data_IF_548281044887
#
_entry.id   IF_548281044887
#
_cell.length_a   1.000
_cell.length_b   1.000
_cell.length_c   1.000
_cell.angle_alpha   90.00
_cell.angle_beta   90.00
_cell.angle_gamma   90.00
#
_symmetry.space_group_name_H-M   'P 1'
#
loop_
_entity.id
_entity.type
_entity.pdbx_description
1 polymer ?
#
# COMPACT_ATOMS: atom_id res chain seq x y z
N UNK A 1 40.46 -34.20 -6.18
CA UNK A 1 39.07 -34.06 -6.29
C UNK A 1 38.09 -33.64 -5.16
N UNK A 2 38.52 -34.47 -3.71
CA UNK A 2 37.84 -34.19 -2.65
C UNK A 2 37.97 -32.89 -1.95
N UNK A 3 39.27 -32.54 -2.13
CA UNK A 3 39.78 -31.37 -1.60
C UNK A 3 39.07 -29.72 -1.75
N UNK A 4 38.78 -29.94 -2.86
CA UNK A 4 37.73 -28.60 -3.67
C UNK A 4 36.43 -28.29 -2.73
N UNK A 5 35.63 -29.56 -2.88
CA UNK A 5 34.21 -29.23 -1.60
C UNK A 5 34.30 -28.94 -0.72
N UNK A 6 34.90 -28.61 0.04
CA UNK A 6 35.63 -28.15 1.20
C UNK A 6 35.92 -26.84 1.51
N UNK A 7 36.26 -26.11 0.37
CA UNK A 7 37.23 -24.67 0.69
C UNK A 7 35.82 -23.66 0.31
N UNK A 8 34.96 -24.32 -0.55
CA UNK A 8 33.41 -23.53 -1.15
C UNK A 8 32.68 -23.70 0.23
N UNK A 9 32.17 -24.28 1.12
CA UNK A 9 31.66 -24.07 2.20
C UNK A 9 32.33 -23.11 3.54
N UNK A 10 33.59 -23.74 3.29
CA UNK A 10 34.40 -22.57 4.74
C UNK A 10 34.24 -21.18 3.84
N UNK A 11 34.13 -20.63 2.68
CA UNK A 11 33.93 -19.31 1.94
C UNK A 11 32.90 -18.69 1.82
N UNK A 12 31.83 -19.86 2.36
CA UNK A 12 30.35 -19.61 2.65
C UNK A 12 30.39 -19.32 4.00
N UNK A 13 30.62 -19.99 5.29
CA UNK A 13 30.86 -19.86 6.37
C UNK A 13 31.54 -18.08 6.97
N UNK A 14 32.73 -18.22 5.95
CA UNK A 14 33.06 -16.89 6.33
C UNK A 14 32.15 -15.70 5.50
N UNK A 15 31.42 -15.87 4.73
CA UNK A 15 30.80 -14.87 3.69
C UNK A 15 29.84 -14.55 4.76
N UNK A 16 29.09 -15.57 5.52
CA UNK A 16 27.97 -15.41 6.09
C UNK A 16 27.90 -15.03 7.38
N UNK A 17 29.72 -15.09 8.44
CA UNK A 17 30.19 -15.03 9.59
C UNK A 17 30.54 -12.96 9.08
N UNK A 18 30.86 -13.24 8.09
CA UNK A 18 31.19 -11.54 7.66
C UNK A 18 30.09 -10.38 7.53
N UNK A 19 29.07 -10.89 6.80
CA UNK A 19 27.79 -10.27 6.47
C UNK A 19 26.99 -10.34 7.34
N UNK A 20 26.36 -11.21 8.21
CA UNK A 20 25.81 -11.05 9.48
C UNK A 20 26.39 -10.84 10.82
N UNK A 21 27.04 -10.25 10.90
CA UNK A 21 28.01 -9.70 12.14
C UNK A 21 27.11 -8.52 12.85
N UNK A 22 26.05 -9.09 13.44
CA UNK A 22 25.36 -7.80 14.19
C UNK A 22 26.05 -7.04 14.89
N UNK A 23 25.85 -5.90 14.76
CA UNK A 23 26.74 -4.88 14.97
C UNK A 23 25.60 -4.27 16.65
N UNK A 24 25.66 -5.01 17.59
CA UNK A 24 24.98 -5.08 18.96
C UNK A 24 25.98 -3.59 19.44
N UNK A 25 24.33 -2.49 19.38
CA UNK A 25 24.81 -1.27 20.15
C UNK A 25 24.71 -1.60 21.73
N UNK A 26 25.77 -2.14 22.61
CA UNK A 26 25.88 -2.19 23.70
C UNK A 26 25.30 -1.38 24.86
N UNK A 27 24.85 0.09 23.85
CA UNK A 27 24.57 1.22 24.94
C UNK A 27 23.56 1.87 25.01
N UNK A 28 22.76 1.52 23.91
CA UNK A 28 21.52 2.58 23.92
C UNK A 28 20.36 2.17 24.58
N UNK A 29 20.07 2.96 25.65
CA UNK A 29 19.07 2.48 26.75
C UNK A 29 17.79 2.93 26.43
N UNK A 30 17.85 3.46 25.26
CA UNK A 30 16.12 3.48 24.78
C UNK A 30 15.17 2.58 24.16
N UNK A 31 14.34 1.99 23.49
CA UNK A 31 13.58 0.90 23.52
C UNK A 31 13.76 1.13 22.50
N UNK A 32 14.05 0.28 21.18
CA UNK A 32 13.65 0.07 19.95
C UNK A 32 13.53 -1.43 19.34
N UNK A 33 11.93 -1.72 19.00
CA UNK A 33 11.58 -3.09 18.28
C UNK A 33 10.95 -3.14 16.90
N UNK A 34 10.93 -3.62 16.50
CA UNK A 34 10.20 -3.86 15.02
C UNK A 34 9.33 -4.94 14.92
N UNK A 35 7.78 -5.12 14.40
CA UNK A 35 7.39 -6.23 14.25
C UNK A 35 7.97 -6.46 13.06
N UNK A 36 7.78 -8.09 12.46
CA UNK A 36 8.17 -8.59 11.52
C UNK A 36 7.52 -9.99 10.87
N UNK A 37 6.92 -10.14 11.90
CA UNK A 37 5.71 -11.56 11.17
C UNK A 37 4.73 -11.96 12.85
N UNK A 38 3.60 -11.70 11.87
CA UNK A 38 2.42 -12.11 12.26
C UNK A 38 1.90 -13.80 12.15
N UNK A 39 1.74 -14.45 13.06
CA UNK A 39 1.11 -15.73 12.76
C UNK A 39 0.20 -16.45 13.59
N UNK A 40 -0.94 -17.13 13.54
CA UNK A 40 -1.73 -18.05 14.28
C UNK A 40 -1.54 -18.97 14.14
N UNK A 41 -1.68 -19.69 15.56
CA UNK A 41 -1.73 -20.84 16.25
C UNK A 41 -2.97 -21.55 15.73
N UNK A 42 -3.05 -22.79 15.76
CA UNK A 42 -4.53 -24.06 15.27
C UNK A 42 -5.17 -23.78 16.41
N UNK A 43 -5.15 -23.02 17.13
CA UNK A 43 -6.13 -22.17 18.31
C UNK A 43 -6.55 -20.97 18.15
N UNK A 44 -6.13 -20.86 16.95
CA UNK A 44 -6.54 -19.31 16.41
C UNK A 44 -5.69 -17.84 17.49
N UNK A 45 -5.04 -18.05 18.13
CA UNK A 45 -4.23 -17.57 19.02
C UNK A 45 -3.25 -16.73 18.51
N UNK A 46 -3.14 -15.56 18.56
CA UNK A 46 -2.27 -14.58 17.41
C UNK A 46 -0.97 -14.59 18.49
N UNK A 47 0.16 -14.91 17.27
CA UNK A 47 1.58 -14.29 17.82
C UNK A 47 2.28 -13.36 17.03
N UNK A 48 2.32 -12.65 17.48
CA UNK A 48 3.83 -11.58 17.04
C UNK A 48 5.17 -11.14 17.62
N UNK A 49 5.71 -11.56 16.58
CA UNK A 49 7.04 -11.98 16.36
C UNK A 49 7.69 -10.86 16.40
N UNK A 50 8.93 -9.97 17.16
CA UNK A 50 9.92 -8.77 17.24
C UNK A 50 10.45 -9.28 17.13
N UNK A 51 11.67 -8.18 16.28
CA UNK A 51 13.40 -8.40 16.63
C UNK A 51 13.60 -6.82 17.74
N UNK A 52 14.12 -7.01 18.59
CA UNK A 52 15.05 -5.72 19.71
C UNK A 52 16.07 -5.35 18.79
N UNK A 53 15.84 -4.16 18.53
CA UNK A 53 17.05 -3.65 18.08
C UNK A 53 18.10 -2.91 19.35
N UNK A 54 17.21 -2.45 19.79
CA UNK A 54 18.21 -1.65 20.92
C UNK A 54 17.36 -1.91 22.62
N UNK A 55 17.72 -1.93 23.60
CA UNK A 55 17.21 -1.54 25.11
C UNK A 55 16.72 -2.88 25.73
N UNK A 56 16.49 -2.96 26.41
CA UNK A 56 15.56 -4.41 26.71
C UNK A 56 14.48 -4.18 27.75
N UNK A 57 13.72 -5.74 27.37
CA UNK A 57 12.15 -5.45 27.41
C UNK A 57 12.07 -6.64 28.54
N UNK A 58 11.32 -6.44 30.26
CA UNK A 58 10.74 -7.35 31.17
C UNK A 58 9.09 -7.66 30.86
N UNK A 59 9.24 -9.34 31.70
CA UNK A 59 7.83 -9.11 31.63
C UNK A 59 6.83 -8.18 32.57
N UNK A 60 5.78 -7.82 32.16
CA UNK A 60 5.01 -7.30 32.94
C UNK A 60 5.34 -5.58 32.14
N UNK A 61 6.37 -5.49 31.76
CA UNK A 61 6.66 -3.65 31.29
C UNK A 61 5.44 -3.42 30.11
N UNK A 62 5.30 -2.14 30.12
CA UNK A 62 4.15 -1.17 29.69
C UNK A 62 5.06 -0.61 28.32
N UNK A 63 4.52 -1.18 26.88
CA UNK A 63 5.00 -0.93 25.59
C UNK A 63 4.19 0.41 25.02
N UNK A 64 4.41 1.39 24.35
CA UNK A 64 3.38 2.63 23.78
C UNK A 64 3.82 2.33 22.33
N UNK A 65 3.13 2.13 21.79
CA UNK A 65 2.27 1.96 20.29
C UNK A 65 2.58 3.55 19.54
N UNK A 66 2.65 3.61 18.55
CA UNK A 66 2.62 4.75 17.84
C UNK A 66 1.47 5.08 18.06
N UNK A 67 0.15 4.90 18.29
CA UNK A 67 -1.30 5.58 18.54
C UNK A 67 -1.38 6.00 20.16
N UNK A 68 -0.07 5.90 20.38
CA UNK A 68 -0.18 6.38 22.02
C UNK A 68 -1.17 5.51 23.14
N UNK A 69 -1.25 4.05 22.02
CA UNK A 69 -2.21 2.73 22.79
C UNK A 69 -1.03 2.25 23.78
N UNK A 70 -1.08 2.09 25.17
CA UNK A 70 -0.72 1.01 26.19
C UNK A 70 -1.07 -0.62 26.14
N UNK A 71 0.11 -1.19 26.11
CA UNK A 71 0.24 -2.59 25.64
C UNK A 71 1.01 -2.94 26.94
N UNK A 72 0.34 -3.94 27.73
CA UNK A 72 1.45 -4.40 28.99
C UNK A 72 1.60 -5.94 28.16
N UNK A 73 3.01 -6.88 28.31
CA UNK A 73 3.35 -7.49 28.12
C UNK A 73 3.00 -8.91 29.36
N UNK A 74 2.33 -9.93 28.95
CA UNK A 74 1.91 -10.70 29.98
C UNK A 74 2.42 -11.63 29.85
N UNK A 75 2.92 -12.07 28.57
CA UNK A 75 3.77 -13.27 28.20
C UNK A 75 4.99 -12.80 27.35
N UNK A 76 5.92 -13.67 27.55
CA UNK A 76 7.74 -13.35 26.19
C UNK A 76 7.66 -14.52 25.73
N UNK A 77 7.91 -14.95 24.77
CA UNK A 77 8.76 -16.13 24.32
C UNK A 77 9.90 -15.61 23.30
N UNK A 78 11.19 -16.81 23.71
CA UNK A 78 12.06 -16.93 22.75
C UNK A 78 11.89 -18.52 21.38
N UNK A 79 11.89 -17.71 20.28
CA UNK A 79 12.29 -19.15 19.50
C UNK A 79 13.81 -19.84 19.51
N UNK A 80 13.63 -21.12 19.82
CA UNK A 80 14.38 -22.39 19.98
C UNK A 80 14.55 -23.25 19.32
N UNK A 81 15.33 -23.77 18.74
CA UNK A 81 15.21 -25.01 18.15
C UNK A 81 13.98 -25.71 17.63
N UNK A 82 12.77 -24.80 17.11
CA UNK A 82 11.58 -24.86 16.48
C UNK A 82 10.52 -25.23 17.93
N UNK A 83 10.69 -24.65 18.81
CA UNK A 83 9.76 -24.63 19.93
C UNK A 83 10.23 -23.05 20.49
N UNK A 84 8.37 -22.78 21.56
CA UNK A 84 8.44 -21.13 21.87
C UNK A 84 8.72 -21.44 23.66
N UNK A 85 9.70 -20.43 23.89
CA UNK A 85 10.56 -21.00 24.98
C UNK A 85 10.14 -20.04 25.86
N UNK A 86 9.20 -19.73 26.88
CA UNK A 86 8.63 -19.09 27.84
C UNK A 86 10.27 -17.90 28.43
N UNK A 87 10.33 -17.02 28.32
CA UNK A 87 11.15 -16.07 29.15
C UNK A 87 10.49 -14.84 30.41
N UNK A 88 11.55 -14.16 30.82
CA UNK A 88 11.43 -13.16 31.74
C UNK A 88 11.69 -11.44 31.24
N UNK A 89 13.11 -12.09 30.48
CA UNK A 89 13.64 -10.86 29.56
C UNK A 89 14.20 -10.81 28.54
N UNK A 90 14.31 -10.26 27.51
CA UNK A 90 14.99 -9.79 25.86
C UNK A 90 15.55 -8.44 25.98
N UNK A 91 17.05 -9.03 25.03
CA UNK A 91 18.22 -8.15 25.08
C UNK A 91 17.94 -7.90 23.68
N UNK A 92 18.73 -6.74 23.28
CA UNK A 92 19.09 -6.15 21.79
C UNK A 92 19.65 -7.13 21.18
N UNK A 93 19.51 -7.07 19.98
CA UNK A 93 19.29 -8.57 19.39
C UNK A 93 18.79 -9.51 19.03
N UNK A 94 17.66 -9.52 20.22
CA UNK A 94 16.90 -10.80 20.63
C UNK A 94 15.46 -10.71 19.78
N UNK A 95 15.17 -11.74 19.25
CA UNK A 95 13.96 -12.44 18.22
C UNK A 95 13.11 -12.57 19.17
N UNK A 96 12.03 -11.71 19.67
CA UNK A 96 10.57 -12.50 20.40
C UNK A 96 9.13 -12.17 19.85
N UNK A 97 8.62 -13.36 21.17
CA UNK A 97 7.15 -13.80 20.17
C UNK A 97 6.44 -13.06 21.38
N UNK A 98 5.44 -12.50 21.53
CA UNK A 98 4.30 -12.38 22.32
C UNK A 98 3.02 -12.25 21.59
N UNK A 99 1.77 -12.97 22.16
CA UNK A 99 0.50 -13.07 22.11
C UNK A 99 -0.22 -11.38 22.19
N UNK A 100 -0.57 -10.86 20.87
CA UNK A 100 -1.15 -9.53 21.29
C UNK A 100 -1.86 -9.71 19.64
N UNK A 101 -2.93 -8.75 20.24
CA UNK A 101 -4.18 -8.73 18.83
C UNK A 101 -3.84 -7.18 18.60
N UNK A 102 -3.17 -6.35 18.75
CA UNK A 102 -2.89 -4.88 18.64
C UNK A 102 -2.38 -4.30 17.62
N UNK A 103 -0.99 -5.30 17.83
CA UNK A 103 0.25 -4.87 17.08
C UNK A 103 0.28 -5.24 15.73
N UNK A 104 0.44 -4.43 14.45
CA UNK A 104 0.53 -4.67 13.23
C UNK A 104 1.58 -5.53 12.58
N UNK A 105 1.84 -5.59 11.59
CA UNK A 105 3.18 -5.91 10.91
C UNK A 105 3.56 -4.12 10.44
N UNK A 106 5.36 -4.26 10.35
CA UNK A 106 5.82 -2.86 10.62
C UNK A 106 5.81 -2.05 11.72
N UNK A 107 4.85 -2.23 12.86
CA UNK A 107 4.70 -1.11 14.19
C UNK A 107 6.51 -1.82 14.48
N UNK A 108 6.29 0.03 15.34
CA UNK A 108 7.47 0.09 15.54
C UNK A 108 7.14 0.33 16.99
N UNK A 109 7.84 -0.57 18.04
CA UNK A 109 8.06 -0.16 19.50
C UNK A 109 8.89 0.36 20.21
N UNK A 110 8.91 1.87 20.73
CA UNK A 110 9.60 2.39 21.07
C UNK A 110 10.36 3.77 20.52
N UNK A 111 11.86 3.79 20.52
CA UNK A 111 12.33 5.09 19.98
C UNK A 111 12.54 5.10 18.36
N UNK A 112 11.74 5.08 17.20
CA UNK A 112 12.08 4.88 15.52
C UNK A 112 13.41 5.31 15.35
N UNK A 113 13.69 6.47 15.93
CA UNK A 113 15.20 7.33 14.85
C UNK A 113 16.56 6.24 15.03
N UNK A 114 16.15 5.37 16.24
CA UNK A 114 17.20 3.92 16.41
C UNK A 114 17.11 2.90 15.41
N UNK A 115 16.13 2.89 14.46
CA UNK A 115 16.40 1.54 13.85
C UNK A 115 17.27 1.92 12.43
N UNK A 116 18.04 0.68 12.24
CA UNK A 116 18.94 0.85 10.79
C UNK A 116 18.59 1.84 10.22
N UNK A 117 18.97 2.40 9.19
CA UNK A 117 18.47 3.15 7.94
C UNK A 117 18.42 2.11 6.51
N UNK A 118 18.47 0.35 7.00
CA UNK A 118 18.24 -0.28 5.37
C UNK A 118 17.53 -1.14 6.04
N UNK A 119 16.84 -1.02 7.04
CA UNK A 119 15.49 -1.41 7.70
C UNK A 119 14.07 -0.95 6.83
N UNK A 120 13.82 -2.07 5.65
CA UNK A 120 13.17 -1.88 4.62
C UNK A 120 11.53 -1.33 4.76
N UNK A 121 11.90 -0.21 4.42
CA UNK A 121 11.00 0.96 3.65
C UNK A 121 9.80 0.57 3.48
N UNK A 122 9.12 -0.90 3.25
CA UNK A 122 8.23 -1.09 2.03
C UNK A 122 7.12 -0.55 2.07
N UNK A 123 7.00 0.97 1.60
CA UNK A 123 6.16 1.74 0.95
C UNK A 123 5.36 1.44 -0.20
N UNK A 124 5.87 -0.05 -0.75
CA UNK A 124 5.14 -1.09 -1.74
C UNK A 124 3.51 -1.21 -1.37
N UNK A 125 2.70 -0.69 -2.34
CA UNK A 125 1.55 -0.63 -2.71
C UNK A 125 0.71 -1.73 -3.51
N UNK A 126 0.01 -2.82 -3.12
CA UNK A 126 -1.03 -3.22 -3.81
C UNK A 126 -1.14 -2.74 -5.50
N UNK A 127 -0.72 -3.36 -6.62
CA UNK A 127 -1.01 -3.15 -7.84
C UNK A 127 -2.09 -3.47 -8.95
N UNK A 128 -2.34 -4.75 -8.38
CA UNK A 128 -3.68 -5.76 -8.81
C UNK A 128 -4.60 -5.55 -8.19
N UNK A 129 -5.45 -5.70 -8.72
CA UNK A 129 -7.18 -6.10 -7.73
C UNK A 129 -8.22 -7.26 -8.54
N UNK A 130 -8.86 -7.88 -7.72
CA UNK A 130 -9.54 -8.81 -7.97
C UNK A 130 -11.19 -8.81 -7.08
N UNK A 131 -12.20 -9.66 -8.59
CA UNK A 131 -13.10 -10.25 -7.12
C UNK A 131 -13.01 -11.44 -7.09
N UNK A 132 -13.66 -11.48 -5.41
CA UNK A 132 -13.24 -12.88 -5.28
C UNK A 132 -14.67 -13.27 -4.08
N UNK A 133 -14.98 -14.57 -4.58
CA UNK A 133 -16.25 -15.10 -3.82
C UNK A 133 -16.75 -16.52 -3.60
N UNK A 134 -16.86 -16.74 -2.42
CA UNK A 134 -16.93 -18.33 -2.21
C UNK A 134 -18.16 -18.87 -2.93
N UNK A 135 -17.45 -20.63 -3.20
CA UNK A 135 -18.86 -20.62 -4.30
C UNK A 135 -20.14 -21.52 -3.69
N UNK A 136 -19.84 -21.47 -2.41
CA UNK A 136 -21.23 -21.31 -1.46
C UNK A 136 -21.54 -20.37 -0.26
N UNK A 137 -22.35 -19.43 -0.98
CA UNK A 137 -23.00 -18.24 -0.03
C UNK A 137 -22.82 -17.57 1.39
N UNK A 138 -23.58 -19.35 1.96
CA UNK A 138 -23.06 -19.19 3.61
C UNK A 138 -21.85 -19.46 3.98
N UNK A 139 -20.94 -19.56 3.18
CA UNK A 139 -19.10 -19.64 3.66
C UNK A 139 -18.49 -17.98 3.58
N UNK A 140 -19.61 -16.99 3.11
CA UNK A 140 -19.11 -15.71 3.02
C UNK A 140 -18.28 -15.17 4.37
N UNK A 141 -18.90 -15.49 5.47
CA UNK A 141 -18.34 -14.93 7.00
C UNK A 141 -16.85 -15.50 7.10
N UNK A 142 -16.90 -16.74 6.28
CA UNK A 142 -15.51 -17.92 6.38
C UNK A 142 -14.72 -17.27 6.21
N UNK A 143 -14.79 -16.46 4.74
CA UNK A 143 -14.12 -16.15 3.84
C UNK A 143 -13.48 -14.48 4.22
N UNK A 144 -14.22 -13.68 4.75
CA UNK A 144 -14.21 -12.81 5.71
C UNK A 144 -12.61 -12.84 6.54
N UNK A 145 -13.21 -14.38 6.87
CA UNK A 145 -12.41 -14.47 8.76
C UNK A 145 -11.15 -14.64 8.39
N UNK A 146 -10.65 -15.50 6.95
CA UNK A 146 -9.86 -16.26 6.45
C UNK A 146 -8.65 -14.96 6.09
N UNK A 147 -9.97 -14.15 5.11
CA UNK A 147 -8.73 -12.85 4.55
C UNK A 147 -8.41 -12.46 5.56
N UNK A 148 -9.13 -11.77 6.96
CA UNK A 148 -8.52 -11.00 7.59
C UNK A 148 -7.37 -11.68 7.99
N UNK A 149 -7.49 -12.95 8.69
CA UNK A 149 -5.87 -13.87 9.03
C UNK A 149 -5.28 -13.68 7.96
N UNK A 150 -5.14 -13.54 6.80
CA UNK A 150 -4.16 -13.64 5.96
C UNK A 150 -3.35 -12.09 5.95
N UNK A 151 -3.97 -11.13 5.21
CA UNK A 151 -3.95 -9.88 5.24
C UNK A 151 -3.42 -9.30 6.52
N UNK A 152 -3.45 -9.96 7.92
CA UNK A 152 -2.80 -9.59 8.50
C UNK A 152 -1.51 -10.05 8.74
N UNK A 153 -0.92 -11.35 8.02
CA UNK A 153 0.19 -12.05 8.07
C UNK A 153 1.19 -11.12 6.75
N UNK A 154 0.00 -10.82 5.61
CA UNK A 154 1.08 -10.12 4.84
C UNK A 154 0.34 -8.64 4.73
N UNK A 155 1.35 -7.99 4.68
CA UNK A 155 1.36 -6.24 4.16
C UNK A 155 1.12 -6.01 3.29
N UNK A 156 1.13 -6.91 1.92
CA UNK A 156 1.04 -6.65 0.59
C UNK A 156 -0.58 -6.81 -0.23
N UNK A 157 -1.49 -7.66 0.92
CA UNK A 157 -2.49 -8.04 0.55
C UNK A 157 -3.51 -6.92 0.99
N UNK A 158 -4.19 -6.65 0.74
CA UNK A 158 -5.96 -5.41 1.12
C UNK A 158 -6.46 -6.40 0.58
N UNK A 159 -8.01 -6.39 2.05
CA UNK A 159 -9.13 -6.35 1.12
C UNK A 159 -10.75 -5.54 1.93
N UNK A 160 -11.44 -5.28 0.70
CA UNK A 160 -13.25 -4.63 1.33
C UNK A 160 -13.77 -5.16 0.92
N UNK A 161 -14.65 -4.94 1.65
CA UNK A 161 -16.18 -5.24 0.81
C UNK A 161 -16.78 -3.81 0.31
N UNK A 162 -17.09 -4.02 -0.54
CA UNK A 162 -18.24 -2.84 -1.68
C UNK A 162 -19.36 -3.05 -0.87
N UNK A 163 -19.32 -1.37 -0.67
CA UNK A 163 -20.72 -1.29 0.23
C UNK A 163 -22.43 -1.34 -0.28
N UNK A 164 -21.95 -1.52 -1.78
CA UNK A 164 -23.06 -1.29 -2.91
C UNK A 164 -23.50 -2.49 -3.24
N UNK A 165 -22.33 -3.38 -4.17
CA UNK A 165 -22.53 -4.27 -5.01
C UNK A 165 -22.48 -5.71 -3.81
N UNK A 166 -21.86 -5.48 -2.25
CA UNK A 166 -21.46 -6.15 -0.90
C UNK A 166 -20.50 -7.22 -2.13
N UNK A 167 -19.99 -7.06 -2.91
CA UNK A 167 -18.41 -7.80 -3.53
C UNK A 167 -17.32 -7.82 -2.50
N UNK A 168 -16.96 -8.79 -2.23
CA UNK A 168 -15.32 -8.62 -1.98
C UNK A 168 -14.14 -8.40 -3.11
N UNK A 169 -13.44 -7.29 -2.35
CA UNK A 169 -12.47 -7.01 -3.59
C UNK A 169 -10.76 -7.26 -2.83
N UNK A 170 -9.91 -8.18 -3.22
CA UNK A 170 -8.75 -8.45 -2.54
C UNK A 170 -7.75 -7.31 -3.97
N UNK A 171 -6.85 -6.47 -3.45
CA UNK A 171 -5.89 -6.05 -4.37
C UNK A 171 -4.45 -6.93 -3.42
N UNK A 172 -3.69 -6.94 -4.39
CA UNK A 172 -2.28 -8.07 -4.27
C UNK A 172 -1.18 -7.35 -5.32
N UNK A 173 -0.03 -7.95 -5.13
CA UNK A 173 1.35 -7.47 -5.60
C UNK A 173 1.69 -7.94 -6.94
N UNK A 174 1.11 -9.53 -7.27
CA UNK A 174 1.26 -9.98 -8.10
C UNK A 174 0.52 -11.34 -8.77
N UNK A 175 0.27 -12.11 -9.89
CA UNK A 175 -0.11 -13.31 -9.68
C UNK A 175 -0.03 -14.48 -8.80
N UNK A 176 1.44 -14.48 -8.80
CA UNK A 176 1.81 -15.54 -7.28
C UNK A 176 1.29 -15.45 -7.01
N UNK A 177 0.99 -14.21 -5.60
CA UNK A 177 0.60 -14.16 -4.31
C UNK A 177 -0.87 -14.24 -4.61
N UNK A 178 -1.46 -14.11 -5.56
CA UNK A 178 -2.57 -14.15 -5.70
C UNK A 178 -2.85 -15.96 -5.85
N UNK A 179 -2.13 -16.59 -6.52
CA UNK A 179 -2.57 -18.23 -6.25
C UNK A 179 -1.77 -18.87 -5.12
N UNK A 180 -0.90 -17.97 -4.28
CA UNK A 180 -0.76 -18.41 -3.30
C UNK A 180 -1.52 -18.54 -2.23
N UNK A 181 -2.71 -17.45 -2.28
CA UNK A 181 -4.24 -16.94 -1.49
C UNK A 181 -4.96 -17.75 -1.82
N UNK A 182 -5.22 -18.12 -3.00
CA UNK A 182 -6.22 -19.17 -3.36
C UNK A 182 -5.86 -20.66 -3.01
N UNK A 183 -4.68 -20.61 -3.11
CA UNK A 183 -3.96 -22.31 -2.35
C UNK A 183 -4.47 -22.53 -0.89
N UNK A 184 -3.97 -21.55 -0.16
CA UNK A 184 -4.18 -21.04 1.11
C UNK A 184 -5.88 -21.41 1.66
N UNK A 185 -6.36 -20.14 0.96
CA UNK A 185 -7.61 -20.50 1.11
C UNK A 185 -8.75 -21.94 1.06
N UNK A 186 -8.00 -22.61 0.13
CA UNK A 186 -8.73 -24.22 -0.09
C UNK A 186 -8.16 -25.11 0.67
N UNK A 187 -6.98 -24.88 0.81
CA UNK A 187 -5.91 -26.19 1.43
C UNK A 187 -6.23 -25.74 3.35
N UNK A 188 -5.97 -24.72 3.50
CA UNK A 188 -6.01 -24.12 5.18
C UNK A 188 -7.30 -24.27 5.34
N UNK A 189 -8.28 -22.98 5.31
CA UNK A 189 -9.60 -22.38 5.33
C UNK A 189 -10.91 -23.66 5.06
N UNK A 190 -10.46 -24.45 3.89
CA UNK A 190 -11.58 -25.46 3.54
C UNK A 190 -12.29 -24.50 2.46
N UNK A 191 -12.26 -23.51 1.84
CA UNK A 191 -13.32 -22.33 1.36
C UNK A 191 -13.25 -23.08 -0.29
N UNK A 192 -13.65 -23.21 -1.25
CA UNK A 192 -13.79 -23.37 -2.80
C UNK A 192 -14.07 -21.44 -3.21
N UNK A 193 -13.24 -21.02 -3.96
CA UNK A 193 -13.57 -19.72 -4.24
C UNK A 193 -13.96 -19.70 -5.94
N UNK A 194 -14.66 -18.70 -6.24
CA UNK A 194 -14.30 -18.12 -7.56
C UNK A 194 -13.71 -17.05 -7.64
N UNK A 195 -13.11 -16.13 -8.68
CA UNK A 195 -12.08 -15.42 -9.03
C UNK A 195 -12.12 -15.35 -10.11
N UNK A 196 -12.30 -13.41 -10.74
CA UNK A 196 -12.57 -12.98 -11.63
C UNK A 196 -10.95 -12.19 -12.19
N UNK A 197 -11.10 -12.31 -13.77
CA UNK A 197 -9.50 -11.71 -13.70
C UNK A 197 -8.93 -10.65 -13.18
N UNK A 198 -7.57 -10.72 -13.15
CA UNK A 198 -6.76 -9.06 -12.17
C UNK A 198 -7.05 -7.79 -13.10
N UNK A 199 -7.14 -7.09 -12.43
CA UNK A 199 -7.29 -5.65 -12.96
C UNK A 199 -6.03 -4.85 -12.51
N UNK A 200 -5.86 -3.89 -13.54
CA UNK A 200 -4.63 -2.83 -12.16
C UNK A 200 -5.38 -1.33 -11.71
N UNK A 201 -4.38 -1.33 -10.56
CA UNK A 201 -4.49 0.07 -10.09
C UNK A 201 -4.36 1.03 -10.50
N UNK A 202 -5.20 1.78 -11.20
CA UNK A 202 -4.69 3.64 -11.33
C UNK A 202 -4.65 4.34 -10.30
N UNK A 203 -4.06 5.45 -10.34
CA UNK A 203 -4.22 6.51 -9.29
C UNK A 203 -4.27 7.71 -10.32
N UNK A 204 -4.71 8.71 -9.58
CA UNK A 204 -5.22 10.83 -10.43
C UNK A 204 -4.11 11.47 -9.96
N UNK A 205 -3.37 11.81 -11.02
CA UNK A 205 -2.96 13.22 -10.82
C UNK A 205 -3.52 14.38 -11.29
N UNK A 206 -3.43 15.36 -10.46
CA UNK A 206 -4.03 16.85 -11.08
C UNK A 206 -2.98 17.49 -12.46
N UNK A 207 -3.91 18.30 -13.11
CA UNK A 207 -2.98 18.61 -14.06
C UNK A 207 -2.69 19.69 -14.08
N UNK A 208 -3.20 21.04 -13.59
CA UNK A 208 -2.81 22.17 -13.14
C UNK A 208 -3.17 22.45 -11.63
N UNK A 209 -2.95 23.88 -11.97
CA UNK A 209 -3.33 24.45 -10.48
C UNK A 209 -4.57 24.93 -10.22
N UNK A 210 -5.69 24.51 -9.67
CA UNK A 210 -6.42 25.44 -9.52
C UNK A 210 -7.15 25.87 -7.83
N UNK A 211 -8.31 26.56 -7.89
CA UNK A 211 -8.77 26.41 -6.59
C UNK A 211 -10.08 26.62 -6.71
N UNK A 212 -11.13 26.70 -5.32
CA UNK A 212 -12.06 26.40 -5.46
C UNK A 212 -12.83 26.85 -4.48
N UNK A 213 -13.81 27.55 -4.06
CA UNK A 213 -14.72 27.63 -2.89
C UNK A 213 -15.79 27.70 -3.04
N UNK A 214 -16.52 27.63 -1.79
CA UNK A 214 -18.07 27.14 -1.20
C UNK A 214 -18.10 27.75 -0.38
N UNK A 215 -19.32 28.99 -1.03
CA UNK A 215 -19.61 29.54 0.94
C UNK A 215 -20.79 29.24 1.58
N UNK A 216 -20.40 29.69 2.55
CA UNK A 216 -22.11 29.46 3.67
C UNK A 216 -23.43 30.00 3.11
N UNK A 217 -24.54 29.93 3.45
CA UNK A 217 -26.01 30.43 2.89
C UNK A 217 -25.81 30.99 1.39
N UNK A 218 -24.99 30.19 0.39
CA UNK A 218 -24.91 30.39 -1.25
C UNK A 218 -25.82 28.80 -1.95
N UNK A 219 -26.53 28.96 -2.29
CA UNK A 219 -27.29 27.56 -3.18
C UNK A 219 -26.34 26.78 -3.86
N UNK A 220 -25.96 25.59 -4.05
CA UNK A 220 -26.43 24.93 -3.54
C UNK A 220 -25.99 24.21 -2.05
N UNK A 221 -24.73 24.93 -1.55
CA UNK A 221 -24.35 24.33 -0.01
C UNK A 221 -25.47 24.23 0.96
N UNK A 222 -26.15 22.92 1.23
CA UNK A 222 -26.53 23.20 2.85
C UNK A 222 -25.82 22.99 4.25
N UNK A 223 -24.60 23.29 4.09
CA UNK A 223 -23.81 23.33 5.08
C UNK A 223 -23.67 24.46 5.57
N UNK A 224 -23.85 24.36 7.11
CA UNK A 224 -22.95 25.82 7.58
C UNK A 224 -21.39 25.96 7.78
N UNK A 225 -21.13 25.91 6.56
CA UNK A 225 -19.51 25.97 6.51
C UNK A 225 -19.52 26.68 5.07
N UNK A 226 -18.24 27.24 5.21
CA UNK A 226 -17.54 27.94 4.01
C UNK A 226 -16.17 27.21 4.03
N UNK A 227 -15.94 26.20 3.25
CA UNK A 227 -14.61 26.06 2.42
C UNK A 227 -13.83 26.36 1.27
N UNK A 228 -12.53 27.21 1.37
CA UNK A 228 -11.87 27.60 0.14
C UNK A 228 -10.65 26.69 0.27
N UNK A 229 -10.61 25.57 -1.43
CA UNK A 229 -9.07 25.14 -1.25
C UNK A 229 -8.42 25.07 -2.63
N UNK A 230 -7.04 25.37 -2.60
CA UNK A 230 -6.45 25.07 -3.80
C UNK A 230 -5.69 23.96 -4.07
N UNK A 231 -5.42 23.30 -5.11
CA UNK A 231 -4.83 21.93 -5.20
C UNK A 231 -3.04 22.38 -6.30
N UNK A 232 -1.92 22.04 -6.19
CA UNK A 232 -1.05 21.98 -7.10
C UNK A 232 -0.46 20.90 -7.14
N UNK A 233 -0.26 20.65 -8.68
CA UNK A 233 0.41 18.86 -9.00
C UNK A 233 1.92 19.36 -8.51
N UNK A 234 2.34 17.78 -8.05
CA UNK A 234 3.70 17.98 -7.80
C UNK A 234 4.25 16.88 -8.72
N UNK A 235 5.36 16.27 -8.54
CA UNK A 235 5.98 15.55 -9.33
C UNK A 235 5.66 14.09 -9.22
N UNK A 236 5.42 13.23 -10.24
CA UNK A 236 5.50 11.76 -9.90
C UNK A 236 6.05 11.09 -8.54
N UNK A 237 5.49 10.82 -7.67
CA UNK A 237 5.84 9.29 -6.58
C UNK A 237 6.45 10.98 -5.07
N UNK A 238 5.56 12.06 -5.33
CA UNK A 238 5.98 13.10 -4.45
C UNK A 238 5.02 13.20 -3.63
N UNK A 239 3.68 12.36 -3.37
CA UNK A 239 2.22 11.95 -2.51
C UNK A 239 1.38 13.15 -2.33
N UNK A 240 1.00 13.51 -1.39
CA UNK A 240 -0.12 14.03 -1.14
C UNK A 240 0.82 14.80 0.31
N UNK A 241 0.68 16.20 -0.14
CA UNK A 241 0.84 17.09 0.87
C UNK A 241 -0.32 18.18 1.49
N UNK A 242 -0.03 18.36 2.70
CA UNK A 242 -1.25 19.24 3.12
C UNK A 242 -0.97 20.12 3.66
N UNK A 243 -1.11 21.21 3.70
CA UNK A 243 -1.00 23.09 4.29
C UNK A 243 -2.25 23.50 4.78
N UNK A 244 -2.49 24.20 5.74
CA UNK A 244 -3.83 25.29 6.36
C UNK A 244 -2.76 26.32 5.92
N UNK A 245 -4.08 27.87 5.35
CA UNK A 245 -3.29 28.99 5.51
C UNK A 245 -4.48 29.88 7.00
N UNK A 246 -5.22 28.92 7.02
CA UNK A 246 -6.58 29.30 8.27
C UNK A 246 -5.64 29.25 9.66
N UNK A 247 -5.97 30.61 10.21
CA UNK A 247 -4.93 30.45 11.68
C UNK A 247 -5.80 30.04 12.96
N UNK A 248 -5.31 29.18 13.66
CA UNK A 248 -6.39 28.79 14.64
C UNK A 248 -7.16 29.33 15.91
N UNK A 249 -6.68 30.56 15.65
CA UNK A 249 -7.54 31.55 16.09
C UNK A 249 -9.29 31.87 15.68
N UNK A 250 -8.98 31.33 14.27
CA UNK A 250 -10.34 32.04 13.43
C UNK A 250 -10.93 31.19 13.35
N UNK A 251 -10.53 29.47 13.05
CA UNK A 251 -11.30 28.19 12.64
C UNK A 251 -10.53 27.34 13.80
N UNK A 252 -11.38 26.83 14.38
CA UNK A 252 -10.31 26.21 15.79
C UNK A 252 -9.93 25.16 15.43
N UNK A 253 -9.68 23.88 15.75
CA UNK A 253 -8.69 22.73 15.64
C UNK A 253 -10.09 21.69 15.44
N UNK A 254 -10.69 21.92 15.82
CA UNK A 254 -11.91 20.92 15.43
C UNK A 254 -12.63 20.43 14.32
N UNK A 255 -12.65 22.24 13.70
CA UNK A 255 -12.86 22.48 12.39
C UNK A 255 -11.79 22.11 10.98
N UNK A 256 -10.79 22.43 11.77
CA UNK A 256 -9.48 22.26 10.54
C UNK A 256 -9.61 20.98 10.88
N UNK A 257 -9.64 20.27 11.79
CA UNK A 257 -9.12 18.55 11.75
C UNK A 257 -10.43 17.87 10.99
N UNK A 258 -11.40 18.64 10.99
CA UNK A 258 -12.80 18.19 10.46
C UNK A 258 -13.03 18.27 8.64
N UNK A 259 -12.26 19.58 8.56
CA UNK A 259 -11.79 19.40 6.86
C UNK A 259 -10.63 18.57 6.42
N UNK A 260 -9.64 18.03 7.20
CA UNK A 260 -8.87 17.83 6.86
C UNK A 260 -9.07 15.89 6.39
N UNK A 261 -9.86 15.45 7.88
CA UNK A 261 -10.44 14.33 7.43
C UNK A 261 -11.24 14.25 6.09
N UNK A 262 -12.30 15.32 5.74
CA UNK A 262 -13.36 15.20 4.85
C UNK A 262 -12.20 14.99 3.39
N UNK A 263 -10.87 15.90 3.65
CA UNK A 263 -10.22 15.96 2.20
C UNK A 263 -9.58 14.61 2.24
N UNK A 264 -8.77 13.85 3.32
CA UNK A 264 -8.36 12.28 2.93
C UNK A 264 -9.35 11.55 2.53
N UNK A 265 -10.88 11.82 2.38
CA UNK A 265 -12.14 11.41 2.41
C UNK A 265 -12.29 11.09 0.74
N UNK A 266 -11.98 12.63 0.44
CA UNK A 266 -12.35 12.71 -1.27
C UNK A 266 -11.06 12.10 -2.03
N UNK A 267 -10.06 12.27 -1.60
CA UNK A 267 -8.89 11.68 -2.08
C UNK A 267 -8.61 9.99 -2.43
N UNK A 268 -9.45 9.62 -1.73
CA UNK A 268 -9.63 8.21 -2.12
C UNK A 268 -10.25 8.02 -3.18
N UNK A 269 -11.15 8.62 -3.83
CA UNK A 269 -11.57 8.99 -5.00
C UNK A 269 -11.82 9.77 -5.91
N UNK A 270 -10.85 10.28 -7.13
CA UNK A 270 -11.04 11.39 -7.67
C UNK A 270 -11.88 11.47 -9.01
N UNK A 271 -11.62 12.15 -10.09
CA UNK A 271 -12.74 12.28 -11.24
C UNK A 271 -12.84 11.15 -11.77
N UNK A 272 -12.31 9.91 -12.10
CA UNK A 272 -12.87 8.70 -12.65
C UNK A 272 -12.46 7.67 -11.72
N UNK A 273 -12.71 7.91 -10.38
CA UNK A 273 -12.78 7.17 -9.10
C UNK A 273 -11.44 6.45 -8.63
N UNK A 274 -10.26 6.53 -9.12
CA UNK A 274 -9.00 6.41 -8.40
C UNK A 274 -8.60 7.07 -7.22
N UNK A 275 -7.54 6.71 -7.05
CA UNK A 275 -6.91 7.23 -5.67
C UNK A 275 -6.24 8.67 -5.98
N UNK A 276 -6.47 9.96 -5.67
CA UNK A 276 -5.55 10.73 -6.29
C UNK A 276 -4.31 11.61 -5.13
N UNK A 277 -3.45 11.17 -6.00
CA UNK A 277 -1.68 11.55 -5.41
C UNK A 277 -1.16 12.42 -5.93
N UNK A 278 0.27 12.96 -5.04
CA UNK A 278 1.24 13.92 -6.55
C UNK A 278 0.69 14.74 -6.24
N UNK A 279 0.15 15.74 -5.31
CA UNK A 279 -0.47 17.22 -5.37
C UNK A 279 -0.09 17.68 -3.83
N UNK A 280 -0.25 18.95 -4.03
CA UNK A 280 0.10 19.82 -2.29
C UNK A 280 -1.87 20.24 -2.32
N UNK A 281 -2.38 19.79 -1.71
CA UNK A 281 -3.72 20.75 -0.63
C UNK A 281 -3.55 21.76 0.27
N UNK A 282 -3.72 23.06 -0.63
CA UNK A 282 -4.03 24.05 0.55
C UNK A 282 -5.11 24.66 1.18
N UNK A 283 -5.85 24.40 2.61
CA UNK A 283 -6.48 25.43 3.10
C UNK A 283 -6.53 26.56 3.26
N UNK A 284 -7.18 27.42 2.23
CA UNK A 284 -7.13 28.77 1.94
C UNK A 284 -8.00 29.55 2.87
N UNK A 285 -8.93 29.01 2.83
CA UNK A 285 -10.31 29.86 3.39
C UNK A 285 -11.00 29.19 3.92
N UNK A 286 -11.57 29.42 5.36
CA UNK A 286 -12.80 28.68 6.11
C UNK A 286 -13.71 29.67 7.02
N UNK A 287 -14.82 29.92 7.02
CA UNK A 287 -15.60 30.23 7.71
C UNK A 287 -16.56 29.71 8.58
N UNK A 288 -16.78 29.91 9.78
CA UNK A 288 -18.23 29.22 10.73
C UNK A 288 -18.90 30.40 10.84
N UNK A 289 -20.44 29.97 11.45
CA UNK A 289 -21.17 30.35 11.83
C UNK A 289 -21.98 30.21 13.39
N UNK A 290 -20.89 30.57 14.18
CA UNK A 290 -21.57 30.10 15.64
C UNK A 290 -23.26 30.83 16.27
N UNK A 291 -23.81 29.81 16.65
CA UNK A 291 -23.88 28.98 17.15
C UNK A 291 -23.89 27.82 16.83
N UNK A 292 -24.70 27.34 15.29
CA UNK A 292 -25.34 26.80 14.25
C UNK A 292 -23.82 25.67 13.93
N UNK A 293 -22.82 26.56 13.19
CA UNK A 293 -21.91 25.27 12.81
C UNK A 293 -21.23 23.92 13.64
N UNK A 294 -21.35 23.15 12.65
CA UNK A 294 -20.45 21.95 13.22
C UNK A 294 -19.34 21.40 12.79
N UNK A 295 -18.66 20.67 13.24
CA UNK A 295 -17.53 20.47 12.39
C UNK A 295 -17.60 19.46 11.48
N UNK A 296 -19.24 18.21 11.47
CA UNK A 296 -19.26 17.29 10.87
C UNK A 296 -20.05 18.12 9.61
N UNK A 297 -20.38 19.72 9.38
CA UNK A 297 -20.73 20.36 8.20
C UNK A 297 -19.59 20.82 6.94
N UNK A 298 -17.96 20.62 7.69
CA UNK A 298 -16.89 21.00 7.61
C UNK A 298 -16.28 19.08 6.55
N UNK A 299 -16.41 18.32 7.47
CA UNK A 299 -16.67 17.14 7.24
C UNK A 299 -16.71 16.80 5.70
N UNK A 300 -18.54 16.76 5.72
CA UNK A 300 -18.96 16.50 4.57
C UNK A 300 -19.05 17.82 3.06
N UNK A 301 -18.50 19.05 3.80
CA UNK A 301 -18.12 20.19 2.56
C UNK A 301 -17.61 19.59 1.78
N UNK A 302 -15.67 19.61 2.60
CA UNK A 302 -14.68 19.45 2.15
C UNK A 302 -14.55 18.34 1.26
N UNK A 303 -14.81 17.20 0.89
CA UNK A 303 -14.53 16.58 -0.34
C UNK A 303 -15.51 16.81 -1.60
N UNK A 304 -16.60 17.66 -2.02
CA UNK A 304 -16.94 18.43 -2.42
C UNK A 304 -16.73 19.42 -2.99
N UNK A 305 -15.97 20.48 -2.54
CA UNK A 305 -14.85 21.28 -2.44
C UNK A 305 -13.89 21.16 -3.24
N UNK A 306 -12.95 19.41 -2.72
CA UNK A 306 -11.97 18.81 -3.46
C UNK A 306 -12.09 18.34 -4.34
N UNK A 307 -13.78 18.27 -5.11
CA UNK A 307 -14.43 17.32 -6.24
C UNK A 307 -14.60 18.24 -7.11
N UNK A 308 -14.68 19.68 -7.05
CA UNK A 308 -14.85 20.74 -7.31
C UNK A 308 -13.55 21.60 -8.12
N UNK A 309 -12.43 21.60 -7.50
CA UNK A 309 -11.31 21.72 -7.74
C UNK A 309 -10.55 20.60 -8.67
N UNK A 310 -10.54 19.52 -8.26
CA UNK A 310 -10.14 18.81 -8.95
C UNK A 310 -10.70 19.12 -10.81
N UNK A 311 -12.38 19.13 -10.37
CA UNK A 311 -12.90 19.54 -11.80
C UNK A 311 -12.33 20.51 -12.65
N UNK A 312 -11.82 21.43 -11.94
CA UNK A 312 -11.31 22.82 -12.69
C UNK A 312 -9.90 22.48 -13.09
N UNK A 313 -8.96 21.77 -12.16
CA UNK A 313 -7.68 21.25 -12.28
C UNK A 313 -7.26 20.44 -13.55
N UNK A 314 -8.28 19.41 -13.91
CA UNK A 314 -8.15 18.25 -14.32
C UNK A 314 -7.80 16.89 -13.65
N UNK A 315 -7.86 15.59 -14.20
CA UNK A 315 -7.00 14.54 -13.55
C UNK A 315 -6.54 13.74 -14.88
N UNK A 316 -5.35 13.36 -14.55
CA UNK A 316 -4.91 11.98 -15.69
C UNK A 316 -4.96 10.88 -14.59
N UNK A 317 -4.46 10.11 -15.59
CA UNK A 317 -4.87 8.58 -15.15
C UNK A 317 -2.73 8.07 -14.75
N UNK A 318 -2.34 8.21 -13.72
CA UNK A 318 -1.20 7.19 -13.31
C UNK A 318 -1.62 5.24 -13.72
N UNK A 319 -0.80 4.74 -14.60
CA UNK A 319 -0.25 3.36 -14.13
C UNK A 319 0.53 2.80 -13.65
N UNK A 320 1.06 1.39 -13.48
CA UNK A 320 1.87 0.99 -12.31
C UNK A 320 2.51 0.46 -13.42
N UNK A 321 4.12 0.92 -13.21
CA UNK A 321 5.51 0.40 -14.05
C UNK A 321 6.26 -0.70 -13.51
N UNK A 322 6.39 -1.51 -14.05
CA UNK A 322 7.50 -2.74 -13.47
C UNK A 322 8.95 -2.53 -14.92
N UNK A 323 9.79 -1.87 -13.52
CA UNK A 323 11.89 -2.02 -14.51
C UNK A 323 11.81 -3.61 -14.32
N UNK A 324 12.06 -3.90 -15.79
CA UNK A 324 12.70 -5.72 -16.05
C UNK A 324 13.94 -5.48 -17.25
N UNK A 325 14.29 -6.80 -16.69
CA UNK A 325 15.71 -7.00 -17.15
C UNK A 325 15.49 -8.35 -18.30
N UNK A 326 15.18 -8.20 -19.67
CA UNK A 326 15.55 -9.75 -20.42
C UNK A 326 17.05 -9.74 -20.84
N UNK A 327 16.86 -11.00 -20.68
CA UNK A 327 17.99 -11.95 -21.16
C UNK A 327 17.56 -12.90 -22.40
N UNK A 328 18.07 -12.53 -23.56
CA UNK A 328 17.62 -13.51 -24.67
C UNK A 328 18.56 -14.07 -25.60
N UNK A 329 18.37 -15.14 -26.34
CA UNK A 329 19.78 -15.37 -27.58
C UNK A 329 19.32 -14.20 -28.37
N UNK A 330 20.90 -14.12 -29.11
CA UNK A 330 20.44 -13.32 -30.34
C UNK A 330 20.02 -13.73 -31.55
N UNK A 331 19.50 -14.66 -31.54
CA UNK A 331 18.26 -14.59 -32.71
C UNK A 331 16.83 -14.28 -32.50
N UNK A 332 16.66 -14.28 -31.21
CA UNK A 332 15.50 -13.52 -31.01
C UNK A 332 14.91 -12.07 -30.43
N UNK A 333 15.97 -12.12 -30.73
CA UNK A 333 16.56 -10.46 -30.37
C UNK A 333 15.52 -9.55 -30.81
N UNK A 334 15.34 -8.99 -32.08
CA UNK A 334 14.75 -8.51 -33.15
C UNK A 334 13.19 -8.47 -32.58
N UNK A 335 12.63 -9.71 -32.44
CA UNK A 335 11.42 -10.27 -32.23
C UNK A 335 10.85 -9.97 -30.58
N UNK A 336 11.80 -9.76 -30.00
CA UNK A 336 11.48 -9.45 -28.52
C UNK A 336 11.53 -7.93 -28.45
N UNK A 337 12.60 -7.28 -28.89
CA UNK A 337 12.60 -5.49 -28.83
C UNK A 337 11.13 -5.28 -29.58
N UNK A 338 10.46 -5.69 -30.61
CA UNK A 338 9.78 -5.20 -31.19
C UNK A 338 8.04 -5.61 -30.24
N UNK A 339 8.33 -6.77 -29.93
CA UNK A 339 7.22 -6.79 -29.43
C UNK A 339 7.03 -5.81 -27.97
N UNK A 340 8.29 -5.95 -26.95
CA UNK A 340 8.69 -5.26 -26.02
C UNK A 340 7.93 -4.00 -26.44
N UNK A 341 8.06 -3.61 -27.55
CA UNK A 341 7.24 -2.33 -28.03
C UNK A 341 5.95 -2.15 -28.22
N UNK A 342 5.43 -3.04 -28.79
CA UNK A 342 4.25 -3.51 -29.02
C UNK A 342 3.26 -3.53 -27.61
N UNK A 343 3.74 -4.15 -26.67
CA UNK A 343 3.34 -4.22 -25.29
C UNK A 343 3.44 -2.86 -24.43
N UNK A 344 3.79 -1.92 -25.06
CA UNK A 344 4.03 -0.29 -24.43
C UNK A 344 5.17 -0.04 -23.56
N UNK A 345 6.14 -1.05 -24.06
CA UNK A 345 7.07 -0.90 -23.22
C UNK A 345 8.41 -0.24 -23.33
N UNK A 346 9.37 0.35 -22.54
CA UNK A 346 9.91 2.02 -22.75
C UNK A 346 11.53 1.15 -22.16
N UNK A 347 12.06 0.98 -23.87
CA UNK A 347 13.89 0.16 -23.61
C UNK A 347 14.71 1.43 -23.13
N UNK A 348 15.48 1.08 -22.24
CA UNK A 348 16.55 2.24 -21.84
C UNK A 348 17.76 1.53 -22.56
N UNK A 349 18.70 0.53 -22.32
CA UNK A 349 19.54 0.09 -22.67
C UNK A 349 19.36 -1.45 -23.28
N UNK A 350 20.65 -1.59 -23.87
CA UNK A 350 20.69 -2.98 -24.39
C UNK A 350 22.50 -3.20 -25.13
N UNK A 351 22.67 -4.42 -24.33
CA UNK A 351 24.27 -4.99 -24.70
C UNK A 351 24.25 -6.34 -24.95
N UNK A 352 24.99 -6.52 -25.79
CA UNK A 352 25.39 -7.83 -26.63
C UNK A 352 26.73 -8.50 -25.48
N UNK A 353 26.49 -9.75 -25.00
CA UNK A 353 27.57 -10.53 -24.40
C UNK A 353 27.32 -12.50 -24.64
N UNK A 354 28.53 -12.72 -24.93
CA UNK A 354 28.34 -13.73 -25.40
C UNK A 354 26.98 -14.64 -26.23
N UNK A 355 26.77 -14.61 -26.90
CA UNK A 355 25.14 -14.86 -28.17
C UNK A 355 24.10 -14.55 -27.23
N UNK A 356 24.28 -13.76 -26.06
CA UNK A 356 22.91 -13.37 -24.96
C UNK A 356 22.62 -12.01 -25.32
N UNK A 357 21.68 -11.35 -25.24
CA UNK A 357 21.67 -9.83 -25.68
C UNK A 357 20.62 -9.27 -24.28
N UNK A 358 20.85 -8.55 -23.70
CA UNK A 358 20.88 -7.92 -22.30
C UNK A 358 19.58 -7.23 -22.77
N UNK A 359 18.67 -6.83 -22.42
CA UNK A 359 17.98 -5.14 -22.39
C UNK A 359 17.30 -5.20 -21.53
N UNK A 360 17.46 -3.83 -21.59
CA UNK A 360 16.55 -3.19 -19.78
C UNK A 360 15.88 -1.93 -20.25
N UNK A 361 14.48 -2.20 -19.15
CA UNK A 361 13.69 -1.35 -19.39
C UNK A 361 12.51 -0.67 -18.61
N UNK A 362 11.33 -0.73 -19.14
CA UNK A 362 10.39 -0.47 -18.33
C UNK A 362 8.89 -1.15 -19.08
N UNK A 363 7.89 -1.69 -18.16
CA UNK A 363 6.65 -2.00 -19.18
C UNK A 363 5.49 -1.80 -18.37
N UNK A 364 4.25 -1.48 -18.89
CA UNK A 364 3.22 -1.46 -18.06
C UNK A 364 2.73 -2.55 -17.74
N UNK A 365 1.81 -2.82 -15.97
CA UNK A 365 1.52 -3.87 -15.71
C UNK A 365 0.09 -4.50 -16.22
N UNK A 366 -0.18 -3.77 -17.15
CA UNK A 366 -1.28 -4.45 -17.58
C UNK A 366 -0.94 -5.46 -18.92
N UNK A 367 0.13 -5.06 -19.40
CA UNK A 367 0.56 -5.42 -20.54
C UNK A 367 1.74 -7.26 -20.26
N UNK A 368 2.15 -6.45 -19.45
CA UNK A 368 3.33 -7.84 -18.70
C UNK A 368 3.08 -9.50 -18.66
N UNK A 369 1.91 -9.83 -18.68
CA UNK A 369 1.00 -11.41 -18.97
C UNK A 369 1.57 -11.60 -20.46
N UNK A 370 0.50 -10.95 -21.15
CA UNK A 370 0.49 -11.27 -22.70
C UNK A 370 2.02 -11.41 -23.32
N UNK A 371 2.89 -9.88 -22.89
CA UNK A 371 4.75 -10.23 -23.26
C UNK A 371 5.27 -10.70 -22.94
N UNK A 372 5.17 -11.40 -21.32
CA UNK A 372 5.75 -12.92 -21.29
C UNK A 372 5.13 -14.37 -21.61
N UNK A 373 4.25 -14.00 -21.96
CA UNK A 373 3.04 -15.49 -22.64
C UNK A 373 3.87 -15.35 -24.26
N UNK A 374 3.63 -14.52 -24.48
CA UNK A 374 4.26 -14.15 -25.90
C UNK A 374 5.78 -14.52 -26.27
N UNK A 375 6.68 -14.13 -25.18
CA UNK A 375 8.00 -14.01 -25.55
C UNK A 375 8.36 -15.70 -25.38
N UNK A 376 7.72 -16.45 -23.97
CA UNK A 376 7.87 -18.13 -23.65
C UNK A 376 7.07 -18.78 -24.94
N UNK A 377 6.47 -18.39 -25.62
CA UNK A 377 6.13 -19.24 -26.78
C UNK A 377 7.20 -19.96 -27.88
N UNK A 378 7.95 -18.06 -28.47
CA UNK A 378 8.55 -18.18 -29.66
C UNK A 378 10.09 -18.43 -29.16
N UNK A 379 10.65 -18.00 -27.51
CA UNK A 379 11.65 -18.76 -27.07
C UNK A 379 11.74 -20.07 -27.06
N UNK A 380 11.21 -21.05 -26.66
CA UNK A 380 10.61 -22.16 -26.27
C UNK A 380 11.22 -22.11 -24.25
N UNK A 381 11.05 -20.83 -23.68
CA UNK A 381 11.67 -20.76 -22.41
C UNK A 381 12.96 -20.64 -22.21
N UNK A 382 13.76 -19.96 -23.63
CA UNK A 382 15.30 -19.81 -23.31
C UNK A 382 15.51 -18.44 -22.89
N UNK A 383 14.83 -17.33 -23.09
CA UNK A 383 14.54 -16.10 -23.00
C UNK A 383 14.07 -16.22 -20.74
N UNK A 384 15.35 -15.19 -20.27
CA UNK A 384 14.76 -15.13 -18.94
C UNK A 384 14.27 -13.71 -18.36
N UNK A 385 13.21 -13.41 -18.16
CA UNK A 385 12.16 -12.15 -17.96
C UNK A 385 12.48 -11.90 -16.30
N UNK A 386 13.18 -11.05 -16.22
CA UNK A 386 12.91 -10.29 -14.41
C UNK A 386 12.07 -9.21 -14.59
N UNK A 387 11.88 -9.48 -13.33
CA UNK A 387 10.52 -7.76 -13.23
C UNK A 387 10.83 -7.06 -11.98
N UNK A 388 10.79 -5.75 -11.40
CA UNK A 388 10.61 -5.38 -10.35
C UNK A 388 9.46 -4.29 -10.02
N UNK A 389 8.89 -4.20 -9.39
CA UNK A 389 8.09 -2.91 -9.37
C UNK A 389 8.86 -1.61 -9.15
N UNK A 390 8.63 -0.58 -10.31
CA UNK A 390 9.82 0.68 -9.88
C UNK A 390 8.68 1.56 -9.36
N UNK A 391 7.56 2.40 -10.32
CA UNK A 391 6.92 3.69 -9.93
C UNK A 391 5.73 3.69 -10.55
N UNK A 392 4.71 4.56 -10.62
CA UNK A 392 3.82 4.92 -11.19
C UNK A 392 3.83 5.99 -12.78
N UNK A 393 3.58 6.08 -13.56
CA UNK A 393 3.70 6.30 -14.73
C UNK A 393 2.45 7.09 -15.33
N UNK A 394 2.38 8.06 -16.45
CA UNK A 394 1.29 8.20 -17.15
C UNK A 394 0.48 7.42 -18.08
N UNK A 395 -0.74 7.00 -17.52
CA UNK A 395 -0.81 5.95 -18.43
C UNK A 395 -1.14 6.40 -19.91
N UNK A 396 -0.81 5.55 -20.95
CA UNK A 396 -0.76 5.42 -22.02
C UNK A 396 -2.31 4.97 -22.59
N UNK A 397 -2.89 4.27 -21.58
CA UNK A 397 -4.25 3.83 -22.31
C UNK A 397 -5.27 4.85 -22.14
N UNK A 398 -7.19 4.51 -22.72
CA UNK A 398 -8.00 5.22 -22.72
C UNK A 398 -8.45 5.30 -21.30
N UNK A 399 -8.52 6.52 -20.66
CA UNK A 399 -9.67 6.39 -18.92
C UNK A 399 -10.34 5.78 -18.88
N UNK A 400 -9.83 4.47 -17.65
CA UNK A 400 -10.67 3.30 -16.92
C UNK A 400 -11.53 3.79 -15.69
N UNK A 401 -12.40 4.27 -15.95
CA UNK A 401 -13.24 4.67 -14.92
C UNK A 401 -13.82 3.89 -14.02
N UNK A 402 -13.53 3.96 -12.48
CA UNK A 402 -14.39 3.05 -11.42
C UNK A 402 -15.57 3.52 -10.83
N UNK A 403 -16.31 2.49 -10.93
CA UNK A 403 -17.39 3.22 -10.07
C UNK A 403 -17.12 3.78 -8.72
N UNK A 404 -17.83 5.02 -8.22
CA UNK A 404 -17.61 5.72 -7.42
C UNK A 404 -18.53 4.80 -6.12
N UNK A 405 -17.40 4.75 -4.67
CA UNK A 405 -18.37 4.52 -3.62
C UNK A 405 -19.10 5.26 -2.86
N UNK A 406 -20.57 4.82 -2.84
CA UNK A 406 -21.21 5.81 -2.34
C UNK A 406 -21.70 6.44 -0.63
N UNK A 407 -21.94 7.55 -0.43
CA UNK A 407 -22.02 7.93 -0.09
C UNK A 407 -23.29 9.21 0.04
N UNK A 408 -24.35 8.59 1.04
CA UNK A 408 -25.68 9.56 0.82
C UNK A 408 -25.85 10.49 1.23
N UNK A 409 -25.36 10.88 2.09
CA UNK A 409 -24.87 12.61 2.81
C UNK A 409 -23.81 13.46 1.86
N UNK A 410 -23.05 12.86 0.75
CA UNK A 410 -22.12 13.51 0.08
C UNK A 410 -22.81 13.83 -1.67
N UNK A 411 -23.24 12.37 -1.74
CA UNK A 411 -23.83 12.27 -2.90
C UNK A 411 -25.27 12.98 -3.13
N UNK A 412 -26.22 13.22 -2.35
CA UNK A 412 -27.29 14.18 -2.20
C UNK A 412 -26.67 15.58 -2.71
N UNK A 413 -25.70 16.18 -2.33
CA UNK A 413 -25.05 17.41 -2.03
C UNK A 413 -24.12 17.98 -3.74
N UNK A 414 -23.64 16.63 -3.70
CA UNK A 414 -22.92 16.60 -5.20
C UNK A 414 -23.90 16.73 -6.74
N UNK A 415 -25.29 15.60 -6.26
CA UNK A 415 -25.71 16.19 -7.27
C UNK A 415 -26.79 17.32 -7.51
N UNK A 416 -26.72 18.44 -6.42
CA UNK A 416 -26.84 19.77 -6.38
C UNK A 416 -26.22 21.05 -7.21
N UNK A 417 -25.11 20.42 -7.09
CA UNK A 417 -24.08 21.14 -7.86
C UNK A 417 -23.43 20.58 -9.10
N UNK A 418 -23.32 19.52 -9.45
CA UNK A 418 -23.72 18.98 -10.58
C UNK A 418 -24.96 19.52 -11.92
N UNK A 419 -26.09 19.99 -11.01
CA UNK A 419 -27.47 19.87 -11.89
C UNK A 419 -27.65 21.53 -12.19
N UNK A 420 -26.06 22.26 -11.93
CA UNK A 420 -25.75 24.05 -11.86
C UNK A 420 -25.08 24.35 -13.27
N UNK A 421 -24.04 23.17 -13.38
CA UNK A 421 -23.37 23.76 -14.66
C UNK A 421 -24.34 22.90 -16.16
N UNK A 422 -25.19 22.33 -15.98
CA UNK A 422 -26.05 22.16 -17.18
C UNK A 422 -27.12 23.41 -17.15
#
# INVERSE_FOLDING_TARGET
LVRSRGLGDVYKRQAISNLFCSEMNENDSELCGRVFKIEYTDHKQRLVYLRLYSGTLHLRDTIILPEKKKVKLTEIYIPSNGEMIQTKTVCSGDIFIIPNNTLRLNDIIGNEKILPCNVWNDNTAPILRTRIEPIKIEEREKLLDALTEIADTDPLLRYYVDTITHEIIISFLGTVQLEVICSLLIEKYHINIRIEDPTVIYLEKPLQKADYTIHIEVPPNPFWASIGLSITPLPIGSGIQYESKVSLGYLNQSFQNAVREGINYGLEQGLYGWKVTDCKICFEYGVYYSPVSTPSDFRFLAPIVLEQTLKKAGTQLLEPYLSFILFTPQEYFSRAYNDAQKHCAIIETSQSKNDEIIFTGHIPVRCINEYRNTLTLYTNGQAVFLTELKDYQIATCEPVIQSRRPNNRIDKVRHMFNKKEN
#
